data_IF_532721752641
#
_entry.id   IF_532721752641
#
_cell.length_a   1.000
_cell.length_b   1.000
_cell.length_c   1.000
_cell.angle_alpha   90.00
_cell.angle_beta   90.00
_cell.angle_gamma   90.00
#
_symmetry.space_group_name_H-M   'P 1'
#
loop_
_entity.id
_entity.type
_entity.pdbx_description
1 polymer ?
#
# COMPACT_ATOMS: atom_id res chain seq x y z
N UNK A 1 10.09 23.26 -54.03
CA UNK A 1 9.36 22.86 -53.44
C UNK A 1 10.33 21.33 -52.40
N UNK A 2 9.97 21.38 -51.49
CA UNK A 2 11.15 20.33 -50.35
C UNK A 2 10.05 19.63 -49.67
N UNK A 3 9.64 18.08 -50.84
CA UNK A 3 9.31 17.27 -49.89
C UNK A 3 9.21 16.20 -49.00
N UNK A 4 10.04 17.24 -48.00
CA UNK A 4 10.35 16.38 -46.36
C UNK A 4 9.64 17.18 -45.65
N UNK A 5 8.70 18.55 -45.72
CA UNK A 5 7.66 19.13 -44.80
C UNK A 5 6.36 17.87 -44.50
N UNK A 6 6.05 17.25 -45.39
CA UNK A 6 4.76 16.62 -45.26
C UNK A 6 4.39 15.41 -44.65
N UNK A 7 5.85 14.73 -44.36
CA UNK A 7 5.56 13.50 -43.22
C UNK A 7 4.93 13.37 -41.78
N UNK A 8 5.96 14.52 -41.50
CA UNK A 8 5.88 15.37 -40.10
C UNK A 8 4.23 16.06 -39.73
N UNK A 9 3.51 16.52 -40.29
CA UNK A 9 2.84 16.97 -40.38
C UNK A 9 1.43 15.70 -40.23
N UNK A 10 1.76 14.77 -40.85
CA UNK A 10 1.03 13.55 -40.90
C UNK A 10 0.82 12.87 -39.68
N UNK A 11 1.95 12.46 -39.21
CA UNK A 11 2.33 11.44 -37.80
C UNK A 11 1.78 12.71 -36.55
N UNK A 12 1.39 13.84 -36.30
CA UNK A 12 1.25 14.81 -35.24
C UNK A 12 -0.14 14.22 -34.88
N UNK A 13 -1.14 14.47 -35.99
CA UNK A 13 -2.34 14.29 -36.10
C UNK A 13 -3.11 12.95 -35.75
N UNK A 14 -2.36 12.34 -36.31
CA UNK A 14 -2.11 10.39 -35.44
C UNK A 14 -2.42 9.99 -34.43
N UNK A 15 -1.13 10.85 -33.98
CA UNK A 15 -1.01 10.70 -32.20
C UNK A 15 -1.75 10.90 -31.72
N UNK A 16 -2.08 12.36 -31.72
CA UNK A 16 -3.12 13.36 -31.21
C UNK A 16 -4.63 13.14 -31.38
N UNK A 17 -5.18 12.21 -32.18
CA UNK A 17 -6.18 11.26 -32.68
C UNK A 17 -6.60 10.39 -31.94
N UNK A 18 -5.63 10.01 -32.19
CA UNK A 18 -5.26 8.13 -31.09
C UNK A 18 -5.80 8.26 -29.10
N UNK A 19 -5.07 9.48 -29.37
CA UNK A 19 -4.88 9.89 -27.89
C UNK A 19 -6.41 10.58 -27.13
N UNK A 20 -6.99 11.01 -28.26
CA UNK A 20 -8.65 11.48 -28.11
C UNK A 20 -9.84 10.43 -28.12
N UNK A 21 -9.34 9.60 -29.15
CA UNK A 21 -9.89 8.25 -29.45
C UNK A 21 -9.94 7.15 -28.10
N UNK A 22 -8.86 7.56 -27.70
CA UNK A 22 -8.55 6.93 -25.76
C UNK A 22 -9.14 7.19 -24.94
N UNK A 23 -9.19 8.45 -24.82
CA UNK A 23 -9.70 9.27 -23.54
C UNK A 23 -11.21 8.99 -23.71
N UNK A 24 -11.90 8.89 -24.96
CA UNK A 24 -13.34 8.66 -25.37
C UNK A 24 -13.77 7.29 -25.36
N UNK A 25 -13.09 6.24 -25.45
CA UNK A 25 -13.89 5.16 -26.18
C UNK A 25 -13.64 4.18 -24.33
N UNK A 26 -15.06 4.62 -23.57
CA UNK A 26 -14.78 3.60 -22.05
C UNK A 26 -14.05 2.29 -22.12
N UNK A 27 -14.70 1.04 -23.74
CA UNK A 27 -14.38 -0.17 -23.34
C UNK A 27 -12.84 -0.27 -23.49
N UNK A 28 -12.28 0.34 -24.66
CA UNK A 28 -10.58 0.45 -24.78
C UNK A 28 -10.50 1.19 -23.02
N UNK A 29 -10.48 2.01 -22.44
CA UNK A 29 -10.23 2.27 -21.30
C UNK A 29 -10.20 1.33 -20.57
N UNK A 30 -11.62 0.54 -20.14
CA UNK A 30 -11.37 -0.68 -19.33
C UNK A 30 -11.03 -1.78 -19.42
N UNK A 31 -10.34 -2.08 -20.98
CA UNK A 31 -9.62 -3.14 -21.18
C UNK A 31 -8.41 -3.34 -21.45
N UNK A 32 -7.78 -1.56 -20.90
CA UNK A 32 -6.44 -1.81 -21.05
C UNK A 32 -6.11 -1.35 -19.43
N UNK A 33 -6.92 -0.63 -18.80
CA UNK A 33 -6.75 -0.47 -17.30
C UNK A 33 -6.82 -1.71 -16.34
N UNK A 34 -7.28 -2.87 -16.84
CA UNK A 34 -7.39 -4.03 -16.18
C UNK A 34 -6.57 -4.96 -15.64
N UNK A 35 -5.08 -4.39 -15.61
CA UNK A 35 -3.55 -5.12 -15.97
C UNK A 35 -2.82 -4.31 -15.06
N UNK A 36 -3.29 -3.69 -13.89
CA UNK A 36 -2.06 -3.18 -12.83
C UNK A 36 -2.23 -3.92 -11.33
N UNK A 37 -3.44 -4.26 -10.71
CA UNK A 37 -3.78 -4.65 -9.89
C UNK A 37 -4.55 -6.23 -10.49
N UNK A 38 -3.49 -6.92 -10.57
CA UNK A 38 -3.59 -8.61 -10.42
C UNK A 38 -3.59 -8.48 -9.41
N UNK A 39 -4.94 -9.39 -8.71
CA UNK A 39 -4.77 -10.06 -7.80
C UNK A 39 -3.33 -10.00 -7.01
N UNK A 40 -3.44 -9.28 -5.94
CA UNK A 40 -2.40 -9.78 -5.05
C UNK A 40 -2.84 -11.06 -4.13
N UNK A 41 -2.30 -12.14 -4.79
CA UNK A 41 -2.84 -13.18 -3.95
C UNK A 41 -1.41 -13.22 -2.79
N UNK A 42 -1.72 -12.54 -1.63
CA UNK A 42 -1.72 -13.30 -0.38
C UNK A 42 -1.03 -14.59 -0.71
N UNK A 43 0.24 -14.75 -0.61
CA UNK A 43 0.42 -16.41 -0.31
C UNK A 43 0.40 -16.84 1.26
N UNK A 44 -0.88 -18.44 0.86
CA UNK A 44 -1.29 -18.65 2.21
C UNK A 44 -0.35 -18.43 3.36
N UNK A 45 -0.84 -17.23 4.47
CA UNK A 45 0.17 -17.22 5.53
C UNK A 45 0.16 -18.77 6.04
N UNK A 46 1.36 -19.17 6.57
CA UNK A 46 1.88 -20.17 6.90
C UNK A 46 0.75 -20.59 8.20
N UNK A 47 0.31 -21.89 7.98
CA UNK A 47 -1.00 -22.06 8.97
C UNK A 47 -0.21 -22.65 10.39
N UNK A 48 -0.75 -22.80 11.13
CA UNK A 48 0.22 -23.58 12.53
C UNK A 48 0.74 -24.70 12.56
N UNK A 49 0.16 -25.23 11.34
CA UNK A 49 0.84 -26.92 11.15
C UNK A 49 2.55 -26.31 10.40
N UNK A 50 2.03 -25.29 9.51
CA UNK A 50 3.70 -25.13 8.81
C UNK A 50 5.03 -25.18 10.36
N UNK A 51 5.92 -25.72 9.76
CA UNK A 51 6.87 -25.89 10.78
C UNK A 51 7.88 -24.46 10.06
N UNK A 52 7.41 -23.50 10.20
CA UNK A 52 8.03 -22.34 9.68
C UNK A 52 8.52 -21.44 10.62
N UNK A 53 9.46 -21.32 11.37
CA UNK A 53 9.80 -21.19 12.81
C UNK A 53 11.02 -20.22 12.37
N UNK A 54 11.42 -19.13 11.77
CA UNK A 54 12.58 -18.55 11.42
C UNK A 54 12.44 -16.90 12.13
N UNK A 55 13.45 -16.79 12.83
CA UNK A 55 12.98 -15.66 13.55
C UNK A 55 13.12 -14.41 12.60
N UNK A 56 12.22 -13.52 12.76
CA UNK A 56 11.52 -12.60 12.49
C UNK A 56 12.63 -11.10 12.77
N UNK A 57 13.09 -10.78 11.45
CA UNK A 57 13.65 -9.62 11.55
C UNK A 57 13.01 -8.70 12.24
N UNK A 58 13.73 -7.73 13.35
CA UNK A 58 13.44 -6.37 14.20
C UNK A 58 13.56 -5.40 13.33
N UNK A 59 12.46 -4.44 13.66
CA UNK A 59 12.25 -3.23 12.54
C UNK A 59 11.75 -1.90 13.51
N UNK A 60 12.46 -1.06 13.19
CA UNK A 60 12.18 0.45 14.16
C UNK A 60 10.78 1.06 14.31
N UNK A 61 10.37 1.19 15.50
CA UNK A 61 8.83 1.77 15.89
C UNK A 61 8.33 2.73 14.71
N UNK A 62 9.41 3.79 14.25
CA UNK A 62 9.19 5.25 13.83
C UNK A 62 8.95 6.06 14.57
N UNK A 63 8.48 7.17 14.08
CA UNK A 63 7.77 8.59 14.70
C UNK A 63 6.96 8.59 14.95
N UNK A 64 5.53 7.82 15.22
CA UNK A 64 4.06 7.58 14.62
C UNK A 64 3.25 6.77 15.73
N UNK A 65 4.02 5.91 16.55
CA UNK A 65 3.47 5.13 17.51
C UNK A 65 2.91 5.97 18.72
N UNK A 66 1.50 5.84 18.95
CA UNK A 66 0.56 5.98 20.21
C UNK A 66 0.13 5.13 20.67
N UNK A 67 0.41 4.85 22.37
CA UNK A 67 -0.43 3.62 22.76
C UNK A 67 -2.26 3.90 22.35
N UNK A 68 -2.89 2.59 22.26
CA UNK A 68 -3.82 2.74 22.02
C UNK A 68 -4.82 2.16 22.92
N UNK A 69 -6.02 1.61 22.74
CA UNK A 69 -7.42 0.91 23.27
C UNK A 69 -6.92 -0.32 23.15
N UNK A 70 -6.95 -1.73 24.32
CA UNK A 70 -7.10 -3.04 23.62
C UNK A 70 -8.38 -3.45 22.43
N UNK A 71 -8.34 -3.85 21.31
CA UNK A 71 -9.17 -3.62 20.24
C UNK A 71 -8.46 -4.79 19.21
N UNK A 72 -9.55 -5.27 18.61
CA UNK A 72 -9.15 -5.98 17.38
C UNK A 72 -9.24 -5.38 16.01
N UNK A 73 -10.57 -4.28 15.96
CA UNK A 73 -11.12 -3.57 14.82
C UNK A 73 -10.58 -2.30 15.17
N UNK A 74 -9.74 -1.86 13.96
CA UNK A 74 -8.72 -0.16 14.05
C UNK A 74 -9.08 0.69 12.63
N UNK A 75 -10.35 0.42 12.07
CA UNK A 75 -10.31 1.11 11.16
C UNK A 75 -11.32 2.88 11.39
N UNK A 76 -12.25 2.41 12.11
CA UNK A 76 -12.63 3.34 12.25
C UNK A 76 -13.83 4.01 11.36
N UNK A 77 -13.73 5.63 11.58
CA UNK A 77 -14.38 5.87 10.42
C UNK A 77 -13.73 6.13 8.79
N UNK A 78 -11.99 5.33 8.31
CA UNK A 78 -11.29 5.83 7.39
C UNK A 78 -11.59 5.00 6.64
N UNK A 79 -11.74 5.57 5.21
CA UNK A 79 -11.65 5.06 4.20
C UNK A 79 -11.00 3.84 3.43
N UNK A 80 -10.65 2.99 2.88
CA UNK A 80 -9.56 1.88 2.62
C UNK A 80 -10.12 0.33 1.87
N UNK A 81 -9.52 -0.18 1.48
CA UNK A 81 -9.76 -1.86 1.21
C UNK A 81 -9.69 -2.49 2.51
N UNK A 82 -10.57 -3.32 3.20
CA UNK A 82 -10.66 -3.90 4.53
C UNK A 82 -9.97 -5.16 4.18
N UNK A 83 -8.78 -5.01 5.00
CA UNK A 83 -7.68 -6.72 5.71
C UNK A 83 -8.14 -6.73 6.89
N UNK A 84 -8.40 -8.28 6.74
CA UNK A 84 -8.12 -9.15 7.95
C UNK A 84 -7.19 -9.75 7.97
N UNK A 85 -6.54 -9.20 8.99
CA UNK A 85 -4.67 -9.52 9.41
C UNK A 85 -4.84 -10.81 10.57
N UNK A 86 -4.35 -12.12 9.87
CA UNK A 86 -4.24 -12.85 11.20
C UNK A 86 -2.65 -13.16 11.80
N UNK A 87 -2.41 -13.10 12.98
CA UNK A 87 -0.90 -12.72 13.88
C UNK A 87 -0.98 -13.98 14.19
N UNK A 88 0.12 -15.00 14.06
CA UNK A 88 0.63 -16.00 15.21
C UNK A 88 2.12 -15.24 15.50
N UNK A 89 2.42 -15.44 17.23
CA UNK A 89 3.35 -15.13 17.82
C UNK A 89 3.92 -16.73 18.27
N UNK A 90 5.47 -17.24 17.73
CA UNK A 90 5.86 -18.49 17.92
C UNK A 90 7.08 -18.38 18.67
N UNK A 91 7.46 -18.97 19.43
CA UNK A 91 9.32 -18.82 20.06
C UNK A 91 9.75 -19.72 18.35
N UNK A 92 11.09 -18.58 18.07
CA UNK A 92 11.75 -19.11 17.26
C UNK A 92 12.72 -20.67 16.99
N UNK A 93 12.73 -20.79 19.07
CA UNK A 93 13.96 -22.04 18.91
C UNK A 93 12.96 -23.44 18.87
N UNK A 94 11.68 -23.35 19.08
CA UNK A 94 10.59 -24.53 19.52
C UNK A 94 9.00 -24.66 19.03
N UNK A 95 9.33 -23.72 17.42
CA UNK A 95 7.82 -23.15 17.46
C UNK A 95 6.63 -23.45 18.14
N UNK A 96 6.58 -23.25 19.24
CA UNK A 96 5.56 -23.03 20.08
C UNK A 96 4.79 -21.95 19.96
N UNK A 97 3.56 -21.67 20.37
CA UNK A 97 2.71 -20.64 20.23
C UNK A 97 2.99 -19.99 22.05
N UNK A 98 3.12 -18.34 21.46
CA UNK A 98 3.14 -17.60 22.52
C UNK A 98 2.08 -17.13 23.44
N UNK A 99 1.76 -17.51 24.44
CA UNK A 99 0.01 -17.47 25.49
C UNK A 99 0.27 -15.86 25.68
N UNK A 100 -1.11 -15.18 25.68
CA UNK A 100 -1.37 -14.34 25.85
C UNK A 100 -0.50 -13.80 25.91
N UNK A 101 0.44 -13.02 24.11
CA UNK A 101 0.68 -12.23 23.81
C UNK A 101 0.16 -11.05 22.97
N UNK A 102 0.61 -9.77 23.85
CA UNK A 102 0.54 -8.55 23.48
C UNK A 102 0.48 -8.02 22.03
N UNK A 103 -0.05 -7.71 21.40
CA UNK A 103 0.16 -7.45 19.82
C UNK A 103 -0.50 -6.21 19.60
N UNK A 104 0.34 -5.10 19.56
CA UNK A 104 -0.07 -3.48 19.11
C UNK A 104 0.59 -3.18 17.96
N UNK A 105 -0.56 -2.52 17.17
CA UNK A 105 -0.55 -2.59 15.81
C UNK A 105 -0.89 -0.88 15.72
N UNK A 106 -0.27 -0.41 14.95
CA UNK A 106 -0.44 0.85 13.98
C UNK A 106 -0.35 0.66 12.89
N UNK A 107 -0.59 1.91 11.37
CA UNK A 107 -0.81 2.15 10.37
C UNK A 107 -1.23 3.57 10.35
N UNK A 108 -0.96 3.97 8.51
CA UNK A 108 -1.75 5.04 8.43
C UNK A 108 -3.08 4.89 7.02
N UNK A 109 -3.20 5.77 7.24
CA UNK A 109 -5.04 5.56 6.33
C UNK A 109 -4.11 5.68 4.87
N UNK A 110 -5.94 5.16 3.93
CA UNK A 110 -5.28 4.63 2.52
C UNK A 110 -4.78 6.46 1.89
N UNK A 111 -4.80 7.55 2.67
CA UNK A 111 -3.75 8.57 2.11
C UNK A 111 -2.65 9.11 3.07
N UNK A 112 -2.12 8.04 3.28
CA UNK A 112 -1.06 8.43 3.99
C UNK A 112 -0.84 8.99 5.41
N UNK A 113 -1.99 9.24 6.23
CA UNK A 113 -2.13 9.88 7.34
C UNK A 113 -2.04 9.31 8.78
N UNK A 114 -1.05 9.35 10.13
CA UNK A 114 -1.51 8.61 10.68
C UNK A 114 -2.09 9.15 12.15
N UNK A 115 -3.02 8.80 12.69
CA UNK A 115 -3.79 9.27 13.72
C UNK A 115 -2.94 9.88 15.05
N UNK A 116 -3.61 10.92 14.92
CA UNK A 116 -3.06 11.51 16.44
C UNK A 116 -1.93 12.76 15.75
N UNK A 117 -1.41 12.56 14.68
CA UNK A 117 -0.25 13.27 13.93
C UNK A 117 -0.97 14.47 13.16
N UNK A 118 -0.71 15.38 12.48
CA UNK A 118 -1.15 15.87 11.26
C UNK A 118 -0.88 15.12 10.06
N UNK A 119 -1.59 15.57 9.01
CA UNK A 119 -2.00 14.91 7.97
C UNK A 119 -0.25 14.96 6.85
N UNK A 120 -0.24 15.80 6.71
CA UNK A 120 1.29 16.73 6.51
C UNK A 120 2.74 16.37 6.72
N UNK A 121 2.64 15.52 8.09
CA UNK A 121 4.22 15.22 8.49
C UNK A 121 4.45 14.03 7.95
N UNK A 122 3.91 13.29 7.71
CA UNK A 122 4.28 11.82 6.87
C UNK A 122 4.41 12.17 5.65
N UNK A 123 4.25 13.15 5.16
CA UNK A 123 4.53 13.29 3.58
C UNK A 123 5.76 14.61 3.34
N UNK A 124 6.45 14.88 4.39
CA UNK A 124 7.52 16.27 4.61
C UNK A 124 8.23 15.17 5.58
N UNK A 125 9.31 15.00 5.40
CA UNK A 125 10.17 14.02 5.87
C UNK A 125 10.98 15.00 7.35
N UNK A 126 11.45 16.21 6.61
CA UNK A 126 12.23 17.41 7.39
C UNK A 126 11.47 18.16 8.45
N UNK A 127 9.77 18.25 7.85
CA UNK A 127 8.87 18.56 9.23
C UNK A 127 8.76 17.61 10.39
N UNK A 128 9.14 16.39 9.99
CA UNK A 128 8.90 15.15 10.69
C UNK A 128 9.89 15.39 11.79
N UNK A 129 10.47 15.15 11.18
CA UNK A 129 11.62 15.12 12.36
C UNK A 129 12.31 16.70 13.33
N UNK A 130 11.52 17.67 12.63
CA UNK A 130 11.61 19.21 13.68
C UNK A 130 10.33 18.72 14.75
N UNK A 131 9.67 17.72 14.30
CA UNK A 131 7.84 17.92 14.79
C UNK A 131 8.61 16.88 16.51
N UNK A 132 10.18 16.21 16.23
CA UNK A 132 9.71 15.26 17.42
C UNK A 132 11.22 15.94 18.24
N UNK A 133 11.50 16.77 18.05
CA UNK A 133 12.59 17.83 19.10
C UNK A 133 12.21 18.74 20.29
#
# INVERSE_FOLDING_TARGET
>A
MNRRGFLWAGGGVLGAGALVWWQRNAIVRAALSRRVNADVRLSAAPSPEDDVCLLTAEQDEGPFFLRGPVRSDIREDRDGLPLTLRVQVVRADSCQPVPDAVVELWHCDAAGAYSGYRADLARKPVDTLLYLG
#
